data_IF_741535914000
#
_entry.id   IF_741535914000
#
_cell.length_a   1.000
_cell.length_b   1.000
_cell.length_c   1.000
_cell.angle_alpha   90.00
_cell.angle_beta   90.00
_cell.angle_gamma   90.00
#
_symmetry.space_group_name_H-M   'P 1'
#
loop_
_entity.id
_entity.type
_entity.pdbx_description
1 polymer ?
#
# COMPACT_ATOMS: atom_id res chain seq x y z
N UNK A 1 4.23 -8.85 -17.59
CA UNK A 1 4.92 -7.64 -17.35
C UNK A 1 5.33 -8.51 -15.72
N UNK A 2 6.76 -8.45 -15.57
CA UNK A 2 7.26 -9.30 -14.50
C UNK A 2 7.22 -8.10 -13.24
N UNK A 3 5.99 -8.05 -12.37
CA UNK A 3 6.02 -7.02 -11.06
C UNK A 3 6.93 -7.35 -10.00
N UNK A 4 8.43 -6.41 -9.89
CA UNK A 4 8.90 -7.02 -8.90
C UNK A 4 8.06 -6.97 -7.64
N UNK A 5 8.65 -8.31 -6.81
CA UNK A 5 8.59 -8.36 -4.84
C UNK A 5 9.21 -7.25 -4.25
N UNK A 6 8.69 -6.84 -3.75
CA UNK A 6 9.33 -5.31 -2.53
C UNK A 6 9.70 -5.46 -1.37
N UNK A 7 10.67 -5.93 -0.31
CA UNK A 7 10.74 -6.30 0.70
C UNK A 7 10.09 -4.97 1.36
N UNK A 8 9.90 -5.45 2.90
CA UNK A 8 8.97 -4.43 3.60
C UNK A 8 9.94 -3.11 3.90
N UNK A 9 11.47 -3.44 4.25
CA UNK A 9 12.62 -1.92 3.94
C UNK A 9 12.74 -1.67 2.81
N UNK A 10 12.37 -1.77 2.07
CA UNK A 10 12.66 -1.25 0.58
C UNK A 10 11.37 -0.47 -0.16
N UNK A 11 10.59 0.06 1.16
CA UNK A 11 9.32 0.42 0.63
C UNK A 11 9.40 1.84 -0.11
N UNK A 12 9.29 1.96 -1.24
CA UNK A 12 9.02 3.52 -1.48
C UNK A 12 7.73 4.06 -1.82
N UNK A 13 7.47 5.42 -1.23
CA UNK A 13 5.80 5.80 -2.04
C UNK A 13 5.72 5.38 -3.40
N UNK A 14 4.41 4.68 -3.41
CA UNK A 14 3.80 4.32 -4.76
C UNK A 14 3.37 2.91 -5.22
N UNK A 15 4.69 2.23 -3.69
CA UNK A 15 4.14 1.07 -3.65
C UNK A 15 2.74 -0.06 -3.61
N UNK A 16 2.26 -0.85 -4.00
CA UNK A 16 1.50 -1.63 -3.80
C UNK A 16 1.73 -2.54 -2.30
N UNK A 17 1.19 -2.34 -1.29
CA UNK A 17 0.97 -3.44 -0.48
C UNK A 17 -0.51 -4.07 -0.21
N UNK A 18 -0.06 -5.44 0.53
CA UNK A 18 -1.32 -6.41 0.18
C UNK A 18 -1.53 -6.72 1.53
N UNK A 19 -2.53 -6.98 1.98
CA UNK A 19 -3.01 -7.88 3.13
C UNK A 19 -4.22 -8.73 2.90
N UNK A 20 -4.07 -9.60 4.02
CA UNK A 20 -4.85 -11.08 4.51
C UNK A 20 -6.16 -10.66 5.28
N UNK A 21 -6.80 -8.89 5.42
CA UNK A 21 -7.21 -9.02 6.69
C UNK A 21 -8.70 -9.69 7.24
N UNK A 22 -9.30 -10.44 6.00
CA UNK A 22 -9.99 -11.52 6.03
C UNK A 22 -9.76 -12.98 7.12
N UNK A 23 -8.53 -13.03 7.09
CA UNK A 23 -7.76 -13.92 7.47
C UNK A 23 -8.08 -15.36 6.57
N UNK A 24 -8.38 -15.58 5.43
CA UNK A 24 -8.44 -16.92 5.01
C UNK A 24 -7.50 -17.08 3.56
N UNK A 25 -6.12 -16.74 4.22
CA UNK A 25 -4.28 -17.15 3.30
C UNK A 25 -4.72 -16.55 2.44
N UNK A 26 -5.41 -15.71 1.55
CA UNK A 26 -5.39 -14.47 0.65
C UNK A 26 -5.34 -13.16 0.32
N UNK A 27 -4.87 -12.33 -0.59
CA UNK A 27 -4.83 -11.26 -0.41
C UNK A 27 -6.69 -10.64 -0.48
N UNK A 28 -6.62 -9.62 0.64
CA UNK A 28 -8.02 -9.36 0.65
C UNK A 28 -8.40 -8.17 0.94
N UNK A 29 -6.93 -7.33 0.63
CA UNK A 29 -7.23 -5.70 1.14
C UNK A 29 -5.61 -5.22 0.49
N UNK A 30 -6.02 -4.10 -0.20
CA UNK A 30 -4.75 -3.64 -1.04
C UNK A 30 -4.61 -1.71 -0.14
N UNK A 31 -3.32 -1.39 -0.06
CA UNK A 31 -3.37 0.04 0.14
C UNK A 31 -2.05 0.57 -0.86
N UNK A 32 -1.71 1.55 -0.61
CA UNK A 32 -0.50 2.33 -1.31
C UNK A 32 0.10 2.60 -0.17
N UNK A 33 1.73 2.90 -0.42
CA UNK A 33 2.36 3.07 0.75
C UNK A 33 2.61 4.27 -0.08
N UNK A 34 3.39 5.72 1.29
CA UNK A 34 3.25 7.10 1.14
C UNK A 34 4.25 7.20 1.94
N UNK A 35 5.04 6.82 2.57
CA UNK A 35 6.43 6.73 3.66
C UNK A 35 6.37 6.70 5.24
N UNK A 36 7.28 6.55 5.61
CA UNK A 36 7.30 6.69 6.43
C UNK A 36 6.12 5.68 7.61
N UNK A 37 6.21 4.40 7.07
CA UNK A 37 5.51 3.36 7.74
C UNK A 37 4.05 3.87 7.45
N UNK A 38 3.26 4.85 6.65
CA UNK A 38 2.10 4.80 6.64
C UNK A 38 1.72 4.13 4.94
N UNK A 39 0.20 4.12 4.69
CA UNK A 39 -0.36 4.17 2.98
C UNK A 39 -1.67 4.62 3.89
N UNK A 40 -2.10 4.61 2.51
CA UNK A 40 -3.68 5.09 2.09
C UNK A 40 -3.91 4.29 1.36
N UNK A 41 -5.52 4.31 1.67
CA UNK A 41 -6.27 2.81 1.29
C UNK A 41 -8.00 2.99 1.41
N UNK A 42 -8.34 2.21 0.77
CA UNK A 42 -9.85 2.75 1.05
C UNK A 42 -10.43 1.83 2.16
N UNK A 43 -11.22 2.11 3.03
CA UNK A 43 -11.30 1.48 4.43
C UNK A 43 -12.67 1.19 3.97
N UNK A 44 -13.33 0.35 4.70
CA UNK A 44 -14.66 -0.17 4.84
C UNK A 44 -15.40 1.00 5.14
N UNK A 45 -16.85 1.30 4.70
CA UNK A 45 -17.58 2.46 5.00
C UNK A 45 -17.76 2.53 6.60
N UNK A 46 -17.68 1.79 7.52
CA UNK A 46 -18.05 1.55 9.23
C UNK A 46 -16.13 2.32 9.51
N UNK A 47 -15.51 1.91 8.63
CA UNK A 47 -14.22 2.41 8.83
C UNK A 47 -13.33 3.49 8.34
N UNK A 48 -14.02 4.90 8.16
CA UNK A 48 -14.36 5.58 8.09
C UNK A 48 -13.71 6.21 6.13
N UNK A 49 -13.86 4.89 5.53
CA UNK A 49 -13.32 5.18 4.25
C UNK A 49 -11.98 5.43 3.65
N UNK A 50 -11.71 6.50 2.53
CA UNK A 50 -10.23 6.62 2.37
C UNK A 50 -10.00 7.24 3.20
N UNK A 51 -8.63 6.83 3.93
CA UNK A 51 -7.54 6.99 5.10
C UNK A 51 -6.45 7.00 4.92
N UNK A 52 -5.76 7.06 5.76
CA UNK A 52 -4.00 6.68 5.90
C UNK A 52 -3.96 6.13 7.42
N UNK A 53 -3.53 4.90 7.61
CA UNK A 53 -3.24 4.10 8.54
C UNK A 53 -1.25 4.12 8.69
N UNK A 54 -1.61 3.25 9.94
CA UNK A 54 0.36 2.89 9.70
C UNK A 54 0.57 1.60 9.73
N UNK A 55 1.70 0.70 9.38
CA UNK A 55 1.55 -0.42 9.13
C UNK A 55 2.46 -0.92 10.10
N UNK A 56 2.39 0.15 11.58
CA UNK A 56 2.74 -0.40 12.90
C UNK A 56 1.67 -1.00 13.73
N UNK A 57 0.65 -0.47 13.33
CA UNK A 57 -1.01 -0.66 14.01
C UNK A 57 -0.36 -2.24 14.09
N UNK A 58 -0.93 -2.74 14.94
CA UNK A 58 -0.79 -4.39 15.31
C UNK A 58 -2.09 -4.94 14.27
N UNK A 59 -3.64 -4.09 13.96
CA UNK A 59 -3.51 -5.16 12.89
C UNK A 59 -3.63 -5.28 10.98
N UNK A 60 -2.69 -4.00 11.10
CA UNK A 60 -1.83 -3.87 9.82
C UNK A 60 -0.95 -4.79 9.70
N UNK A 61 -0.13 -4.89 10.30
CA UNK A 61 1.43 -5.80 10.97
C UNK A 61 0.98 -6.83 11.00
N UNK A 62 -0.02 -7.17 11.52
CA UNK A 62 -0.63 -8.88 11.21
C UNK A 62 -0.80 -9.59 10.19
N UNK A 63 -1.40 -8.31 9.40
CA UNK A 63 -2.15 -8.98 7.92
C UNK A 63 -1.27 -8.38 6.86
N UNK A 64 -0.18 -8.01 7.00
CA UNK A 64 0.77 -7.84 5.89
C UNK A 64 1.36 -9.42 5.20
N UNK A 65 0.61 -8.98 3.57
CA UNK A 65 1.47 -10.07 3.04
C UNK A 65 2.70 -9.60 1.94
N UNK A 66 3.21 -8.80 1.18
CA UNK A 66 3.51 -8.39 -0.01
C UNK A 66 3.69 -7.83 -0.15
N UNK A 67 4.38 -6.46 -0.90
CA UNK A 67 4.23 -5.40 -1.90
C UNK A 67 4.69 -5.80 -3.27
N UNK A 68 4.68 -4.45 -4.06
CA UNK A 68 4.68 -5.26 -5.30
C UNK A 68 5.17 -3.49 -5.64
N UNK A 69 6.09 -2.99 -6.40
CA UNK A 69 6.49 -2.07 -7.11
C UNK A 69 5.95 -2.04 -8.74
N UNK A 70 4.61 -1.31 -9.01
CA UNK A 70 4.48 -1.14 -10.13
C UNK A 70 4.58 0.09 -11.07
N UNK A 71 5.22 1.04 -10.57
CA UNK A 71 5.85 1.89 -11.44
C UNK A 71 7.28 2.07 -12.24
N UNK A 72 7.28 2.03 -12.84
CA UNK A 72 8.35 2.17 -13.92
C UNK A 72 9.73 2.81 -13.10
N UNK A 73 10.53 2.71 -12.80
CA UNK A 73 12.20 4.09 -12.15
C UNK A 73 11.92 4.96 -12.75
N UNK A 74 12.07 6.03 -12.53
CA UNK A 74 11.38 7.06 -13.14
C UNK A 74 10.32 8.01 -13.28
N UNK A 75 9.14 6.96 -12.93
CA UNK A 75 8.23 7.75 -12.87
C UNK A 75 7.82 8.86 -11.86
N UNK A 76 7.91 9.72 -12.45
CA UNK A 76 7.71 11.42 -11.44
C UNK A 76 6.07 11.53 -12.00
N UNK A 77 5.67 11.23 -10.72
CA UNK A 77 4.17 12.28 -10.99
C UNK A 77 3.74 13.34 -11.64
N UNK A 78 3.89 13.46 -12.92
CA UNK A 78 3.66 14.73 -13.89
C UNK A 78 2.92 15.54 -12.94
N UNK A 79 3.39 16.48 -12.43
CA UNK A 79 2.65 17.53 -11.85
C UNK A 79 1.88 18.20 -12.75
N UNK A 80 0.71 17.70 -13.32
CA UNK A 80 -0.52 18.15 -14.13
C UNK A 80 -1.28 19.35 -12.85
N UNK A 81 -0.65 20.08 -12.73
CA UNK A 81 -0.94 21.46 -12.29
C UNK A 81 -0.56 22.52 -13.33
N UNK A 82 -0.77 22.58 -14.43
CA UNK A 82 -1.03 23.64 -15.04
C UNK A 82 -2.58 24.08 -15.64
N UNK A 83 -2.61 25.32 -14.91
CA UNK A 83 -4.18 26.40 -15.25
C UNK A 83 -4.99 25.81 -13.73
#
# INVERSE_FOLDING_TARGET
MDVPLVSKDDLQPGDLIFFNNRGRGRVSHAGIYIGDGQFIHSASRRGGGVRVDSLDESYWRLSYMEAKRVLEPGYEARQTVSR
#
